data_IF_355409967752
#
_entry.id   IF_355409967752
#
_cell.length_a   1.000
_cell.length_b   1.000
_cell.length_c   1.000
_cell.angle_alpha   90.00
_cell.angle_beta   90.00
_cell.angle_gamma   90.00
#
_symmetry.space_group_name_H-M   'P 1'
#
loop_
_entity.id
_entity.type
_entity.pdbx_description
1 polymer ?
#
# COMPACT_ATOMS: atom_id res chain seq x y z
N UNK A 1 -18.42 -20.64 -52.70
CA UNK A 1 -17.66 -19.55 -51.68
C UNK A 1 -16.62 -20.26 -51.56
N UNK A 2 -15.75 -19.58 -50.76
CA UNK A 2 -14.40 -19.92 -50.18
C UNK A 2 -14.64 -19.55 -48.64
N UNK A 3 -13.48 -20.50 -48.06
CA UNK A 3 -13.55 -20.08 -46.24
C UNK A 3 -13.54 -19.07 -45.61
N UNK A 4 -13.07 -17.74 -46.64
CA UNK A 4 -12.85 -16.56 -46.39
C UNK A 4 -13.89 -15.34 -46.01
N UNK A 5 -14.44 -15.93 -47.63
CA UNK A 5 -16.20 -15.58 -47.55
C UNK A 5 -16.96 -16.09 -46.72
N UNK A 6 -17.05 -17.38 -46.39
CA UNK A 6 -18.00 -17.97 -45.39
C UNK A 6 -17.81 -17.40 -44.03
N UNK A 7 -16.48 -17.16 -43.42
CA UNK A 7 -16.09 -16.63 -42.36
C UNK A 7 -16.81 -14.79 -42.02
N UNK A 8 -16.44 -14.46 -43.37
CA UNK A 8 -16.94 -13.37 -43.35
C UNK A 8 -18.57 -13.15 -42.94
N UNK A 9 -19.01 -13.88 -44.13
CA UNK A 9 -20.34 -13.80 -44.05
C UNK A 9 -20.96 -13.91 -42.42
N UNK A 10 -20.49 -14.60 -41.70
CA UNK A 10 -21.26 -15.08 -40.39
C UNK A 10 -20.27 -13.75 -39.27
N UNK A 11 -19.62 -13.00 -39.47
CA UNK A 11 -18.92 -11.82 -38.50
C UNK A 11 -20.14 -11.19 -38.70
N UNK A 12 -20.43 -10.52 -40.44
CA UNK A 12 -21.72 -9.54 -40.70
C UNK A 12 -22.91 -9.72 -39.79
N UNK A 13 -23.03 -11.42 -39.65
CA UNK A 13 -24.18 -11.93 -38.73
C UNK A 13 -24.02 -11.73 -37.23
N UNK A 14 -22.96 -11.36 -37.31
CA UNK A 14 -22.21 -10.50 -35.65
C UNK A 14 -21.93 -12.27 -35.00
N UNK A 15 -21.18 -12.83 -35.84
CA UNK A 15 -20.88 -14.25 -35.27
C UNK A 15 -19.11 -14.09 -34.48
N UNK A 16 -18.60 -14.31 -33.54
CA UNK A 16 -17.19 -14.06 -33.44
C UNK A 16 -16.22 -14.86 -34.49
N UNK A 17 -15.32 -14.40 -34.75
CA UNK A 17 -14.67 -15.50 -36.14
C UNK A 17 -14.54 -16.76 -35.58
N UNK A 18 -14.54 -16.99 -34.00
CA UNK A 18 -13.73 -18.50 -33.43
C UNK A 18 -14.40 -19.49 -33.57
N UNK A 19 -16.33 -18.49 -33.22
CA UNK A 19 -17.71 -19.25 -33.64
C UNK A 19 -17.89 -19.58 -34.92
N UNK A 20 -17.53 -18.94 -35.90
CA UNK A 20 -17.47 -19.06 -37.14
C UNK A 20 -16.78 -19.62 -38.00
N UNK A 21 -15.57 -20.40 -37.30
CA UNK A 21 -14.48 -20.97 -37.81
C UNK A 21 -15.01 -22.64 -37.47
N UNK A 22 -15.57 -22.40 -36.15
CA UNK A 22 -15.80 -23.80 -35.50
C UNK A 22 -17.22 -24.71 -36.26
N UNK A 23 -18.46 -23.28 -36.75
CA UNK A 23 -19.26 -23.87 -37.32
C UNK A 23 -19.05 -24.57 -38.87
N UNK A 24 -18.09 -24.00 -39.30
CA UNK A 24 -17.92 -23.98 -40.67
C UNK A 24 -16.64 -24.96 -40.54
N UNK A 25 -16.18 -26.08 -39.83
CA UNK A 25 -15.23 -27.21 -39.69
C UNK A 25 -15.89 -28.61 -40.14
N UNK A 26 -16.98 -29.05 -40.56
CA UNK A 26 -17.77 -29.85 -41.23
C UNK A 26 -18.10 -29.43 -42.71
N UNK A 27 -17.38 -28.41 -42.96
CA UNK A 27 -17.64 -28.15 -44.81
C UNK A 27 -16.67 -28.49 -45.03
N UNK A 28 -16.79 -29.26 -46.07
CA UNK A 28 -16.16 -29.77 -47.31
C UNK A 28 -15.71 -28.07 -48.28
N UNK A 29 -14.57 -27.15 -48.14
CA UNK A 29 -14.99 -26.36 -49.07
C UNK A 29 -13.96 -26.63 -50.47
N UNK A 30 -13.63 -27.82 -50.56
CA UNK A 30 -12.99 -28.36 -52.11
C UNK A 30 -14.26 -28.38 -53.09
N UNK A 31 -15.32 -28.59 -52.58
CA UNK A 31 -16.61 -28.56 -53.41
C UNK A 31 -17.25 -27.17 -53.87
N UNK A 32 -16.44 -25.88 -53.36
CA UNK A 32 -17.34 -24.91 -53.60
C UNK A 32 -18.45 -24.72 -52.92
N UNK A 33 -18.98 -25.21 -51.62
CA UNK A 33 -20.04 -24.98 -51.81
C UNK A 33 -20.57 -23.86 -51.47
N UNK A 34 -22.31 -23.82 -52.05
CA UNK A 34 -22.88 -22.27 -52.30
C UNK A 34 -23.25 -21.69 -50.86
N UNK A 35 -24.15 -20.53 -50.60
CA UNK A 35 -24.31 -19.70 -49.04
C UNK A 35 -25.09 -20.90 -48.73
N UNK A 36 -26.22 -21.45 -49.36
CA UNK A 36 -27.08 -22.51 -48.79
C UNK A 36 -27.09 -23.44 -48.35
N UNK A 37 -25.81 -23.65 -48.93
CA UNK A 37 -25.10 -25.04 -48.42
C UNK A 37 -24.29 -25.32 -46.94
N UNK A 38 -23.21 -23.81 -47.02
CA UNK A 38 -23.34 -22.99 -45.36
C UNK A 38 -24.27 -23.05 -44.70
N UNK A 39 -25.24 -22.07 -44.86
CA UNK A 39 -26.05 -22.14 -44.10
C UNK A 39 -26.97 -23.22 -43.82
N UNK A 40 -27.45 -24.28 -44.05
CA UNK A 40 -27.56 -25.53 -43.59
C UNK A 40 -26.95 -26.28 -42.74
N UNK A 41 -25.53 -26.24 -43.03
CA UNK A 41 -24.46 -26.92 -42.30
C UNK A 41 -24.50 -25.96 -40.84
N UNK A 42 -24.47 -24.95 -41.16
CA UNK A 42 -24.13 -24.01 -39.77
C UNK A 42 -25.44 -23.84 -38.82
N UNK A 43 -26.77 -24.09 -39.18
CA UNK A 43 -27.97 -23.99 -38.34
C UNK A 43 -27.72 -24.68 -37.13
N UNK A 44 -27.34 -26.13 -36.99
CA UNK A 44 -27.24 -26.59 -35.88
C UNK A 44 -26.33 -26.26 -35.01
N UNK A 45 -25.46 -24.78 -34.99
CA UNK A 45 -24.57 -24.26 -34.35
C UNK A 45 -25.11 -22.97 -34.24
N UNK A 46 -25.83 -22.28 -34.87
CA UNK A 46 -26.86 -21.02 -34.80
C UNK A 46 -27.67 -20.85 -33.74
N UNK A 47 -28.27 -21.97 -33.10
CA UNK A 47 -29.36 -21.92 -32.36
C UNK A 47 -28.34 -22.29 -30.76
N UNK A 48 -28.59 -22.95 -29.99
CA UNK A 48 -28.34 -23.28 -28.66
C UNK A 48 -27.04 -22.92 -28.49
N UNK A 49 -26.22 -23.57 -29.22
CA UNK A 49 -24.98 -23.88 -29.58
C UNK A 49 -24.28 -21.94 -29.23
N UNK A 50 -24.32 -21.60 -30.23
CA UNK A 50 -23.74 -19.82 -30.06
C UNK A 50 -24.43 -18.95 -29.58
N UNK A 51 -25.53 -19.45 -28.93
CA UNK A 51 -26.54 -18.50 -27.80
C UNK A 51 -25.31 -18.38 -26.46
N UNK A 52 -25.29 -20.17 -26.15
CA UNK A 52 -24.64 -20.64 -24.89
C UNK A 52 -23.29 -20.27 -24.56
N UNK A 53 -22.36 -20.38 -25.77
CA UNK A 53 -21.24 -19.67 -25.83
C UNK A 53 -21.12 -18.17 -25.83
N UNK A 54 -21.51 -17.33 -26.61
CA UNK A 54 -21.74 -15.66 -26.41
C UNK A 54 -22.25 -15.56 -25.02
N UNK A 55 -23.25 -15.92 -24.18
CA UNK A 55 -23.61 -15.99 -23.11
C UNK A 55 -22.22 -16.33 -21.86
N UNK A 56 -21.77 -17.36 -22.27
CA UNK A 56 -20.53 -17.45 -21.13
C UNK A 56 -19.42 -17.29 -21.72
N UNK A 57 -19.30 -16.27 -22.71
CA UNK A 57 -18.20 -15.34 -23.01
C UNK A 57 -18.24 -14.24 -22.50
N UNK A 58 -19.85 -13.67 -22.29
CA UNK A 58 -19.68 -12.33 -21.65
C UNK A 58 -19.63 -12.31 -20.20
N UNK A 59 -20.32 -13.21 -19.72
CA UNK A 59 -20.01 -13.41 -18.34
C UNK A 59 -18.44 -13.48 -17.63
N UNK A 60 -17.79 -14.58 -18.54
CA UNK A 60 -15.99 -14.66 -18.40
C UNK A 60 -15.91 -13.19 -18.61
N UNK A 61 -15.94 -12.71 -19.92
CA UNK A 61 -15.66 -10.82 -20.08
C UNK A 61 -16.06 -10.18 -18.63
N UNK A 62 -17.40 -10.36 -17.73
CA UNK A 62 -17.59 -9.45 -16.84
C UNK A 62 -17.07 -9.87 -15.62
N UNK A 63 -16.69 -11.33 -15.06
CA UNK A 63 -15.94 -11.61 -14.11
C UNK A 63 -14.44 -11.14 -13.87
N UNK A 64 -13.72 -11.34 -15.34
CA UNK A 64 -12.17 -10.99 -15.56
C UNK A 64 -12.52 -9.74 -15.43
N UNK A 65 -13.31 -8.71 -15.66
CA UNK A 65 -13.51 -7.31 -15.72
C UNK A 65 -13.87 -6.82 -14.30
N UNK A 66 -14.08 -7.41 -13.31
CA UNK A 66 -15.11 -7.02 -12.08
C UNK A 66 -13.64 -7.46 -11.72
N UNK A 67 -12.84 -8.46 -11.59
CA UNK A 67 -11.46 -9.10 -10.74
C UNK A 67 -10.41 -8.17 -11.08
N UNK A 68 -9.86 -7.29 -12.36
CA UNK A 68 -9.51 -6.83 -13.03
C UNK A 68 -9.58 -5.02 -11.70
N UNK A 69 -10.70 -4.85 -11.86
CA UNK A 69 -10.93 -3.45 -10.97
C UNK A 69 -10.41 -3.76 -9.58
N UNK A 70 -10.90 -4.88 -8.63
CA UNK A 70 -10.33 -5.80 -7.62
C UNK A 70 -9.31 -5.35 -7.70
N UNK A 71 -8.22 -6.06 -8.41
CA UNK A 71 -6.88 -6.34 -8.35
C UNK A 71 -5.77 -4.69 -8.72
N UNK A 72 -6.46 -3.94 -9.09
CA UNK A 72 -6.05 -2.35 -9.27
C UNK A 72 -6.40 -1.98 -8.14
N UNK A 73 -7.79 -1.69 -7.97
CA UNK A 73 -7.83 -1.08 -5.76
C UNK A 73 -6.95 -1.78 -4.85
N UNK A 74 -6.80 -2.81 -5.36
CA UNK A 74 -6.32 -3.56 -3.94
C UNK A 74 -4.69 -3.03 -4.19
N UNK A 75 -3.66 -3.20 -5.45
CA UNK A 75 -2.43 -2.67 -6.01
C UNK A 75 -2.20 -1.13 -5.30
N UNK A 76 -3.32 0.27 -5.47
CA UNK A 76 -3.51 1.11 -5.22
C UNK A 76 -3.25 1.40 -3.75
N UNK A 77 -4.06 0.18 -2.35
CA UNK A 77 -4.23 0.11 -1.29
C UNK A 77 -2.79 -0.25 -0.73
N UNK A 78 -2.66 -1.47 -1.23
CA UNK A 78 -0.80 -1.68 -0.97
C UNK A 78 0.44 -0.07 -1.29
N UNK A 79 -0.09 0.12 -2.47
CA UNK A 79 1.31 1.00 -2.98
C UNK A 79 0.90 2.48 -1.51
N UNK A 80 -0.40 2.44 -1.38
CA UNK A 80 -0.54 3.66 0.03
C UNK A 80 0.11 3.09 1.74
N UNK A 81 -0.41 1.84 2.00
CA UNK A 81 0.51 1.90 2.41
C UNK A 81 1.51 1.03 3.12
N UNK A 82 2.49 0.80 1.66
CA UNK A 82 4.16 0.98 1.61
C UNK A 82 4.46 1.98 2.39
N UNK A 83 4.08 3.49 1.30
CA UNK A 83 4.63 4.85 1.66
C UNK A 83 4.05 5.03 2.74
N UNK A 84 3.02 4.97 3.60
CA UNK A 84 2.46 5.07 4.84
C UNK A 84 3.63 4.39 6.00
N UNK A 85 4.23 3.08 5.77
CA UNK A 85 5.19 2.62 6.44
C UNK A 85 6.29 3.19 6.40
N UNK A 86 6.94 3.26 5.13
CA UNK A 86 7.89 3.95 4.94
C UNK A 86 8.20 5.20 5.49
N UNK A 87 7.19 6.20 5.39
CA UNK A 87 7.19 7.49 6.79
C UNK A 87 6.79 7.37 8.19
N UNK A 88 6.36 6.57 8.58
CA UNK A 88 6.62 6.20 9.72
C UNK A 88 7.99 5.36 10.37
N UNK A 89 8.50 4.42 9.66
CA UNK A 89 10.02 4.26 9.69
C UNK A 89 10.84 5.29 9.65
N UNK A 90 11.00 6.11 8.73
CA UNK A 90 11.69 7.77 9.04
C UNK A 90 11.37 8.55 9.87
N UNK A 91 9.90 8.49 10.30
CA UNK A 91 10.03 9.51 11.54
C UNK A 91 10.10 8.65 12.97
N UNK A 92 9.51 7.47 13.11
CA UNK A 92 10.49 6.88 14.36
C UNK A 92 12.16 6.60 14.56
N UNK A 93 12.48 6.49 13.07
CA UNK A 93 14.02 6.91 12.98
C UNK A 93 14.74 8.40 14.11
N UNK A 94 13.64 9.08 13.43
CA UNK A 94 14.22 10.83 13.98
C UNK A 94 13.46 10.67 14.86
N UNK A 95 12.75 10.36 16.06
CA UNK A 95 12.67 10.43 17.17
C UNK A 95 13.48 9.50 18.18
N UNK A 96 13.79 8.59 17.79
CA UNK A 96 14.86 7.55 18.47
C UNK A 96 16.04 8.60 18.47
N UNK A 97 16.61 9.17 17.62
CA UNK A 97 17.82 9.63 17.65
C UNK A 97 17.75 11.30 18.53
N UNK A 98 16.45 12.25 18.39
CA UNK A 98 16.11 12.71 19.47
C UNK A 98 16.16 13.10 21.25
N UNK A 99 15.88 11.50 21.21
CA UNK A 99 15.91 10.89 22.43
C UNK A 99 16.98 10.67 22.94
N UNK A 100 18.09 9.71 22.15
CA UNK A 100 19.07 9.46 22.62
C UNK A 100 19.93 11.11 22.91
N UNK A 101 19.76 12.16 21.98
CA UNK A 101 20.67 13.41 22.06
C UNK A 101 19.42 13.89 23.67
N UNK A 102 18.41 14.28 23.69
CA UNK A 102 17.89 14.24 25.00
C UNK A 102 18.28 13.53 26.36
N UNK A 103 18.28 12.34 26.21
CA UNK A 103 18.86 11.12 27.42
C UNK A 103 20.76 11.95 27.38
N UNK A 104 21.26 12.58 26.66
CA UNK A 104 22.49 12.91 26.53
C UNK A 104 22.99 14.45 27.31
N UNK A 105 21.83 14.92 26.77
CA UNK A 105 21.49 16.50 27.66
C UNK A 105 21.07 16.50 28.85
N UNK A 106 20.21 15.65 29.34
CA UNK A 106 19.50 15.68 30.63
C UNK A 106 20.38 15.15 31.66
N UNK A 107 21.39 14.35 30.77
CA UNK A 107 22.70 13.27 32.04
C UNK A 107 23.92 14.71 32.24
N UNK A 108 23.97 15.55 31.18
CA UNK A 108 24.99 16.34 31.04
C UNK A 108 24.50 17.72 32.06
N UNK A 109 23.26 18.22 32.04
CA UNK A 109 22.80 18.89 32.79
C UNK A 109 22.55 18.66 34.29
N UNK A 110 22.34 16.87 34.78
CA UNK A 110 22.35 16.72 35.82
C UNK A 110 24.15 16.58 36.15
N UNK A 111 24.57 16.35 35.44
CA UNK A 111 26.51 16.80 36.07
C UNK A 111 26.67 17.92 35.86
N UNK A 112 25.97 19.10 35.56
CA UNK A 112 25.70 20.59 35.82
C UNK A 112 25.26 21.06 37.37
N UNK A 113 24.38 20.40 37.61
CA UNK A 113 23.43 20.32 38.92
C UNK A 113 24.10 20.23 39.86
N UNK A 114 24.67 18.82 39.79
CA UNK A 114 26.26 18.09 40.92
C UNK A 114 26.96 19.06 41.15
N UNK A 115 27.53 19.77 39.92
CA UNK A 115 28.69 20.52 40.36
C UNK A 115 28.38 22.15 40.69
N UNK A 116 27.13 22.51 40.76
CA UNK A 116 27.22 23.38 41.35
C UNK A 116 26.69 23.25 42.59
N UNK A 117 25.71 22.30 42.93
CA UNK A 117 25.52 21.72 44.19
C UNK A 117 26.82 21.44 45.04
N UNK A 118 27.64 21.40 44.84
CA UNK A 118 28.92 20.85 45.27
C UNK A 118 29.47 22.13 45.48
N UNK A 119 30.18 22.68 44.28
CA UNK A 119 30.35 24.28 44.36
C UNK A 119 29.68 25.07 45.40
N UNK A 120 28.61 25.01 45.88
CA UNK A 120 27.60 25.79 47.07
C UNK A 120 27.89 25.45 48.27
N UNK A 121 27.77 23.99 48.78
CA UNK A 121 28.00 23.35 49.75
C UNK A 121 30.08 23.79 49.98
N UNK A 122 30.82 23.91 49.06
CA UNK A 122 32.21 24.47 49.29
C UNK A 122 32.30 25.78 49.89
N UNK A 123 31.07 26.74 49.58
CA UNK A 123 31.27 28.18 49.65
C UNK A 123 30.85 28.26 50.96
N UNK A 124 29.32 27.56 51.09
CA UNK A 124 28.91 27.65 52.30
C UNK A 124 29.59 27.23 53.26
N UNK A 125 30.75 26.39 53.46
CA UNK A 125 31.26 25.66 54.66
C UNK A 125 32.22 26.49 54.86
N UNK A 126 33.17 27.30 53.72
CA UNK A 126 33.84 28.75 54.06
C UNK A 126 32.51 30.11 54.81
N UNK A 127 31.67 30.25 54.65
CA UNK A 127 30.83 31.45 54.57
C UNK A 127 30.39 30.94 56.62
N UNK A 128 30.56 29.92 56.80
CA UNK A 128 30.19 28.82 57.75
C UNK A 128 31.09 29.83 59.34
N UNK A 129 32.58 30.03 58.71
CA UNK A 129 33.71 30.03 59.40
C UNK A 129 33.86 31.67 60.15
N UNK A 130 32.47 32.41 59.37
CA UNK A 130 32.78 33.92 59.91
C UNK A 130 31.86 33.89 61.59
N UNK A 131 32.49 34.97 62.33
CA UNK A 131 31.73 34.81 64.04
C UNK A 131 30.72 35.02 64.16
N UNK A 132 29.74 36.08 62.97
CA UNK A 132 28.06 35.85 63.27
C UNK A 132 27.81 35.18 63.75
N UNK A 133 26.90 34.62 64.72
CA UNK A 133 26.07 33.60 65.10
C UNK A 133 24.22 33.68 64.20
N UNK A 134 24.16 34.64 63.92
CA UNK A 134 22.49 34.64 62.56
C UNK A 134 23.10 34.86 61.29
N UNK A 135 23.99 35.08 61.09
CA UNK A 135 24.20 34.99 59.79
C UNK A 135 24.55 33.60 58.94
N UNK A 136 25.02 33.04 60.50
CA UNK A 136 25.38 31.41 60.38
C UNK A 136 23.52 30.01 60.08
N UNK A 137 22.65 30.88 61.02
CA UNK A 137 21.54 30.32 61.15
C UNK A 137 20.71 30.53 59.94
N UNK A 138 20.99 31.77 59.14
CA UNK A 138 20.23 31.77 57.82
C UNK A 138 21.03 31.27 56.73
N UNK A 139 22.17 31.14 56.38
CA UNK A 139 22.73 30.42 55.64
C UNK A 139 22.63 29.26 55.91
N UNK A 140 22.51 28.21 56.77
CA UNK A 140 22.17 27.11 57.12
C UNK A 140 20.87 26.64 56.75
N UNK A 141 19.65 27.81 57.24
CA UNK A 141 18.58 27.46 56.67
C UNK A 141 18.27 27.64 55.19
N UNK A 142 18.94 28.30 54.59
CA UNK A 142 18.89 28.90 53.19
C UNK A 142 19.67 27.47 51.82
N UNK A 143 20.47 27.04 52.54
CA UNK A 143 21.36 25.93 52.04
C UNK A 143 20.54 24.83 52.40
N UNK A 144 20.18 24.15 53.31
CA UNK A 144 18.50 23.49 53.11
C UNK A 144 18.13 23.27 52.60
N UNK A 145 16.98 24.46 52.22
CA UNK A 145 16.14 24.56 51.18
C UNK A 145 16.69 24.47 49.40
N UNK A 146 17.99 24.51 48.78
CA UNK A 146 18.33 24.39 48.18
C UNK A 146 18.83 23.11 47.68
N UNK A 147 18.99 22.19 48.28
CA UNK A 147 19.31 20.67 48.60
C UNK A 147 18.20 20.01 47.67
N UNK A 148 17.07 20.42 47.70
CA UNK A 148 15.64 19.92 47.26
C UNK A 148 15.80 18.94 48.47
#
# INVERSE_FOLDING_TARGET
MNRTEAIRLLKDEKWTEADAKRALEKVDFAQNPDELTIRRVISEFAGTELSNRQRLQAAQKGQVTKKNKEIDLKNAETQQLYIQTLNLSSEKAQLVKVNEELKKDNKDLKNLVDRIKLQIAIDVRKLMQYEDSEIRKALSKWFKSSQG
#
